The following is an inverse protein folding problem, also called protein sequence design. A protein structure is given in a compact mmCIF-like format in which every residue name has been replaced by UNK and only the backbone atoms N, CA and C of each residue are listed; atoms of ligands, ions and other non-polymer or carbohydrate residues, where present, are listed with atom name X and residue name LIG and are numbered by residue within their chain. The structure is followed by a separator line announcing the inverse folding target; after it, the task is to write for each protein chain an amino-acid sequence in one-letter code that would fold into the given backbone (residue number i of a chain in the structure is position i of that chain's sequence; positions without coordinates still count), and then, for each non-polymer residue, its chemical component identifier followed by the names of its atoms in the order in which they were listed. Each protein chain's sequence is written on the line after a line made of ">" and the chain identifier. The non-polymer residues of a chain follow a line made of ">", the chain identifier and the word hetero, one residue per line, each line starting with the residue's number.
data_IF_836995259335
#
_entry.id   IF_836995259335
#
_cell.length_a   1.000
_cell.length_b   1.000
_cell.length_c   1.000
_cell.angle_alpha   90.00
_cell.angle_beta   90.00
_cell.angle_gamma   90.00
#
_symmetry.space_group_name_H-M   'P 1'
#
loop_
_entity.id
_entity.type
_entity.pdbx_description
1 polymer ?
#
# COMPACT_ATOMS: atom_id res chain seq x y z
N UNK A 1 28.81 -38.26 -14.11
CA UNK A 1 28.96 -37.30 -14.64
C UNK A 1 27.45 -36.49 -15.07
N UNK A 2 26.54 -36.82 -15.43
CA UNK A 2 25.37 -36.36 -15.85
C UNK A 2 24.97 -36.50 -14.32
N UNK A 3 24.92 -37.14 -13.15
CA UNK A 3 23.86 -36.57 -12.24
C UNK A 3 24.45 -35.74 -11.28
N UNK A 4 25.52 -34.80 -11.89
CA UNK A 4 26.20 -33.90 -11.05
C UNK A 4 25.88 -32.79 -11.19
N UNK A 5 25.35 -32.48 -12.81
CA UNK A 5 24.74 -31.49 -13.60
C UNK A 5 23.50 -31.52 -13.59
N UNK A 6 23.10 -32.53 -13.36
CA UNK A 6 20.85 -32.50 -12.88
C UNK A 6 20.95 -32.28 -11.52
N UNK A 7 21.70 -32.11 -10.50
CA UNK A 7 21.50 -31.25 -8.94
C UNK A 7 21.92 -29.98 -9.23
N UNK A 8 22.88 -30.04 -9.81
CA UNK A 8 23.50 -28.12 -10.34
C UNK A 8 22.08 -27.60 -10.81
N UNK A 9 21.76 -28.27 -12.03
CA UNK A 9 20.47 -27.39 -12.87
C UNK A 9 19.49 -27.43 -11.52
N UNK A 10 18.81 -28.44 -11.22
CA UNK A 10 17.84 -27.98 -9.75
C UNK A 10 18.10 -26.62 -9.06
N UNK A 11 19.41 -26.59 -8.54
CA UNK A 11 19.94 -25.84 -7.55
C UNK A 11 19.28 -24.35 -8.47
N UNK A 12 20.30 -24.09 -9.61
CA UNK A 12 20.21 -22.90 -10.56
C UNK A 12 18.17 -22.61 -10.45
N UNK A 13 17.64 -23.43 -10.41
CA UNK A 13 16.35 -23.22 -10.65
C UNK A 13 15.80 -22.84 -9.58
N UNK A 14 16.32 -23.75 -8.32
CA UNK A 14 15.52 -23.25 -6.91
C UNK A 14 15.74 -21.87 -6.52
N UNK A 15 16.79 -21.17 -7.07
CA UNK A 15 17.66 -19.94 -7.05
C UNK A 15 17.06 -19.36 -7.71
N UNK A 16 16.39 -19.34 -8.91
CA UNK A 16 15.40 -18.50 -9.64
C UNK A 16 14.54 -18.43 -9.08
N UNK A 17 13.39 -19.51 -8.83
CA UNK A 17 11.98 -19.56 -8.31
C UNK A 17 12.00 -18.34 -6.90
N UNK A 18 13.16 -18.91 -6.17
CA UNK A 18 13.17 -17.91 -4.84
C UNK A 18 14.04 -16.21 -5.02
N UNK A 19 14.36 -15.88 -6.18
CA UNK A 19 15.04 -14.94 -6.22
C UNK A 19 14.07 -13.53 -7.51
N UNK A 20 13.71 -14.42 -8.08
CA UNK A 20 12.55 -13.54 -9.19
C UNK A 20 11.68 -12.99 -8.53
N UNK A 21 10.20 -13.77 -7.38
CA UNK A 21 9.23 -12.79 -6.92
C UNK A 21 10.02 -12.03 -5.72
N UNK A 22 11.06 -12.31 -5.18
CA UNK A 22 11.28 -11.10 -4.37
C UNK A 22 12.27 -9.64 -5.42
N UNK A 23 12.72 -10.29 -6.69
CA UNK A 23 12.63 -8.79 -7.58
C UNK A 23 11.33 -7.90 -8.18
N UNK A 24 9.93 -9.27 -7.98
CA UNK A 24 9.09 -8.47 -8.43
C UNK A 24 8.44 -8.00 -7.42
N UNK A 25 8.63 -8.04 -5.75
CA UNK A 25 7.81 -7.91 -4.69
C UNK A 25 8.45 -6.18 -4.65
N UNK A 26 9.74 -6.32 -4.58
CA UNK A 26 10.72 -5.01 -4.35
C UNK A 26 10.74 -3.84 -5.15
N UNK A 27 10.89 -4.41 -6.50
CA UNK A 27 11.19 -2.96 -7.66
C UNK A 27 10.05 -2.97 -8.09
N UNK A 28 8.92 -3.62 -8.45
CA UNK A 28 7.39 -3.32 -9.14
C UNK A 28 7.58 -1.76 -8.78
N UNK A 29 6.69 -0.52 -9.87
CA UNK A 29 6.79 0.30 -9.43
C UNK A 29 5.00 0.28 -8.07
N UNK A 30 4.44 -0.12 -8.13
CA UNK A 30 3.44 -0.84 -7.64
C UNK A 30 4.11 -0.52 -5.60
N UNK A 31 5.01 -1.93 -5.68
CA UNK A 31 5.68 -1.66 -4.57
C UNK A 31 6.57 -0.90 -3.69
N UNK A 32 6.83 0.57 -4.90
CA UNK A 32 7.48 1.50 -4.60
C UNK A 32 6.55 2.14 -4.25
N UNK A 33 5.06 2.42 -4.89
CA UNK A 33 4.31 3.33 -4.54
C UNK A 33 3.34 3.41 -3.30
N UNK A 34 3.41 1.39 -2.42
CA UNK A 34 2.80 1.06 -1.64
C UNK A 34 3.91 1.54 -0.55
N UNK A 35 5.37 1.69 -0.65
CA UNK A 35 6.63 2.00 0.73
C UNK A 35 6.39 3.33 0.40
N UNK A 36 5.77 4.40 -0.29
CA UNK A 36 5.45 5.89 -0.48
C UNK A 36 4.69 6.42 0.25
N UNK A 37 3.44 5.42 0.04
CA UNK A 37 2.13 5.37 0.87
C UNK A 37 2.37 5.09 2.37
N UNK A 38 2.77 4.35 2.86
CA UNK A 38 3.32 3.58 4.56
C UNK A 38 3.89 4.87 4.89
N UNK A 39 5.35 5.64 3.95
CA UNK A 39 6.03 6.48 4.70
C UNK A 39 5.24 8.22 4.71
N UNK A 40 4.83 8.26 3.90
CA UNK A 40 3.82 9.74 4.33
C UNK A 40 2.49 9.38 4.79
N UNK A 41 2.26 8.49 5.16
CA UNK A 41 1.04 8.02 6.18
C UNK A 41 1.59 8.71 7.52
N UNK A 42 2.45 8.28 7.79
CA UNK A 42 3.40 9.01 9.23
C UNK A 42 2.84 10.46 9.32
N UNK A 43 3.34 11.25 8.18
CA UNK A 43 3.01 12.57 8.26
C UNK A 43 1.39 13.34 8.38
N UNK A 44 0.40 12.41 8.13
CA UNK A 44 -1.01 12.91 7.85
C UNK A 44 -1.48 12.95 9.62
N UNK A 45 -1.74 14.12 9.64
CA UNK A 45 -2.52 14.24 11.19
C UNK A 45 -3.97 14.61 10.90
N UNK A 46 -4.57 14.06 12.36
CA UNK A 46 -6.10 14.91 12.06
C UNK A 46 -6.05 16.00 12.74
N UNK A 47 -7.82 16.61 11.62
CA UNK A 47 -7.86 18.43 11.01
C UNK A 47 -7.29 18.51 9.67
N UNK A 48 -6.49 17.88 9.15
CA UNK A 48 -5.60 18.35 7.80
C UNK A 48 -7.05 18.20 7.28
N UNK A 49 -6.53 19.34 5.98
CA UNK A 49 -7.63 19.10 4.81
C UNK A 49 -7.19 18.23 3.88
N UNK A 50 -8.23 17.82 2.74
CA UNK A 50 -8.36 16.80 1.79
C UNK A 50 -7.02 17.14 0.81
N UNK A 51 -6.58 18.63 0.34
CA UNK A 51 -5.64 19.12 -0.18
C UNK A 51 -4.38 19.07 0.12
N UNK A 52 -4.30 18.94 1.70
CA UNK A 52 -2.80 18.88 2.40
C UNK A 52 -3.16 17.32 2.29
N UNK A 53 -3.76 16.46 2.07
CA UNK A 53 -3.87 15.03 2.42
C UNK A 53 -3.34 14.67 0.83
N UNK A 54 -3.57 15.22 -0.14
CA UNK A 54 -3.51 14.93 -1.22
C UNK A 54 -2.05 14.93 -2.38
N UNK A 55 -1.57 16.38 -0.94
CA UNK A 55 -0.26 16.97 -1.66
C UNK A 55 0.75 15.86 -0.63
N UNK A 56 0.52 15.46 0.28
CA UNK A 56 1.61 14.58 1.15
C UNK A 56 1.82 13.18 0.55
N UNK A 57 0.24 12.57 0.43
CA UNK A 57 -0.10 11.22 0.03
C UNK A 57 0.34 10.89 -1.59
N UNK A 58 -0.11 11.98 -2.35
CA UNK A 58 -0.61 11.87 -3.59
C UNK A 58 -2.20 11.27 -3.55
N UNK A 59 -2.65 11.33 -5.18
CA UNK A 59 -3.79 10.82 -5.34
C UNK A 59 -4.48 9.44 -4.74
N UNK A 60 -5.15 9.06 -3.83
CA UNK A 60 -5.52 7.69 -3.57
C UNK A 60 -5.63 7.08 -4.45
N UNK A 61 -5.77 5.71 -4.14
CA UNK A 61 -5.88 4.48 -4.78
C UNK A 61 -6.99 4.12 -5.77
N UNK A 62 -8.11 4.37 -4.27
CA UNK A 62 -9.45 4.42 -4.54
C UNK A 62 -10.54 5.83 -3.47
N UNK A 63 -11.57 6.26 -3.79
CA UNK A 63 -12.12 7.44 -3.42
C UNK A 63 -13.24 6.38 -3.07
N UNK A 64 -13.69 5.77 -1.30
CA UNK A 64 -14.82 5.30 -0.94
C UNK A 64 -15.76 6.24 -0.19
N UNK A 65 -17.31 5.99 -0.86
CA UNK A 65 -17.92 6.77 0.18
C UNK A 65 -18.72 5.72 1.56
N UNK A 66 -18.49 6.79 2.97
CA UNK A 66 -19.33 5.46 3.27
C UNK A 66 -20.69 6.31 4.12
N UNK A 67 -21.55 5.81 3.74
CA UNK A 67 -22.72 6.65 4.99
C UNK A 67 -22.88 6.03 6.54
N UNK A 68 -22.73 7.51 7.23
CA UNK A 68 -22.74 7.44 8.66
C UNK A 68 -23.58 8.75 8.73
N UNK A 69 -24.83 7.99 9.87
CA UNK A 69 -25.87 8.44 10.28
C UNK A 69 -26.60 9.58 9.22
N UNK A 70 -26.92 9.08 8.25
CA UNK A 70 -27.66 9.76 6.68
C UNK A 70 -26.21 10.71 6.43
N UNK A 71 -25.06 10.92 6.34
CA UNK A 71 -24.08 11.43 5.80
C UNK A 71 -22.96 11.13 5.53
N UNK A 72 -22.83 10.96 3.80
CA UNK A 72 -21.67 10.71 2.65
C UNK A 72 -19.98 11.34 3.56
N UNK A 73 -19.49 10.01 3.71
CA UNK A 73 -18.39 10.64 4.48
C UNK A 73 -17.50 10.10 3.71
N UNK A 74 -16.70 10.95 2.66
CA UNK A 74 -14.95 10.42 2.03
C UNK A 74 -14.28 9.89 2.78
N UNK A 75 -13.82 9.17 1.92
CA UNK A 75 -12.51 8.15 2.41
C UNK A 75 -11.69 7.67 1.30
N UNK A 76 -10.11 7.63 1.95
CA UNK A 76 -9.15 7.39 0.93
C UNK A 76 -8.60 6.60 1.07
N UNK A 77 -9.10 5.23 0.11
CA UNK A 77 -7.77 3.72 0.37
C UNK A 77 -6.63 3.93 -0.37
N UNK A 78 -5.70 3.90 0.39
CA UNK A 78 -3.99 3.68 -0.02
C UNK A 78 -3.44 2.44 0.04
N UNK A 79 -3.18 1.49 -1.16
CA UNK A 79 -2.90 0.70 -0.85
C UNK A 79 -1.16 0.17 -0.57
N UNK A 80 -1.59 -0.63 0.00
CA UNK A 80 -0.84 -1.27 1.50
C UNK A 80 0.71 -1.95 0.81
N UNK A 81 1.77 -1.98 1.93
CA UNK A 81 2.96 -2.98 1.57
C UNK A 81 2.66 -4.24 0.92
N UNK A 82 3.22 -5.24 0.25
CA UNK A 82 2.98 -6.58 -0.15
C UNK A 82 3.12 -7.37 1.45
N UNK A 83 2.37 -8.34 1.70
CA UNK A 83 1.84 -8.87 2.74
C UNK A 83 0.96 -8.32 3.69
N UNK A 84 0.84 -7.05 3.74
CA UNK A 84 -0.70 -6.88 4.46
C UNK A 84 -1.72 -6.87 4.23
N UNK A 85 -2.70 -7.33 5.43
CA UNK A 85 -3.83 -7.52 5.16
C UNK A 85 -5.15 -6.61 4.67
N UNK A 86 -4.54 -5.42 4.89
CA UNK A 86 -5.52 -4.72 4.55
C UNK A 86 -4.48 -2.94 4.32
N UNK A 87 -5.32 -2.07 3.63
CA UNK A 87 -4.37 -0.57 3.55
C UNK A 87 -4.64 0.36 4.45
N UNK A 88 -4.32 1.74 3.76
CA UNK A 88 -4.06 3.00 4.65
C UNK A 88 -5.52 3.23 4.04
N UNK A 89 -6.55 3.57 5.08
CA UNK A 89 -7.97 4.77 5.26
C UNK A 89 -7.45 6.03 5.90
N UNK A 90 -7.83 7.11 5.15
CA UNK A 90 -8.04 8.19 5.61
C UNK A 90 -9.42 8.63 5.66
N UNK A 91 -9.88 8.95 6.61
CA UNK A 91 -11.17 9.12 6.65
C UNK A 91 -11.69 10.59 7.44
N UNK A 92 -12.47 11.04 6.38
CA UNK A 92 -12.85 12.57 6.29
C UNK A 92 -14.26 13.00 7.41
N UNK A 93 -14.27 14.03 7.81
CA UNK A 93 -15.56 14.74 8.48
C UNK A 93 -16.27 15.58 7.80
N UNK A 94 -17.53 15.33 7.86
CA UNK A 94 -18.53 16.91 6.94
C UNK A 94 -17.95 17.92 6.69
N UNK A 95 -16.87 18.38 6.98
CA UNK A 95 -16.04 19.40 6.60
C UNK A 95 -15.09 19.40 5.80
N UNK A 96 -14.68 18.06 5.78
CA UNK A 96 -13.73 17.63 4.64
C UNK A 96 -12.09 17.55 5.67
N UNK A 97 -12.13 17.61 6.69
CA UNK A 97 -10.71 17.28 7.71
C UNK A 97 -10.48 15.66 7.92
N UNK A 98 -9.43 15.64 8.00
CA UNK A 98 -9.04 14.01 8.55
C UNK A 98 -9.74 13.96 10.10
N UNK A 99 -10.73 13.03 10.34
CA UNK A 99 -11.18 12.24 11.51
C UNK A 99 -10.47 11.20 11.85
N UNK A 100 -10.45 10.20 11.51
CA UNK A 100 -9.51 9.17 11.49
C UNK A 100 -8.64 8.44 10.64
N UNK A 101 -7.39 8.15 10.52
CA UNK A 101 -6.11 7.07 9.93
C UNK A 101 -6.72 5.96 10.78
N UNK A 102 -6.70 5.00 9.83
CA UNK A 102 -6.23 3.75 9.88
C UNK A 102 -5.31 2.79 9.43
N UNK A 103 -4.05 2.96 9.50
CA UNK A 103 -2.59 2.21 9.16
C UNK A 103 -3.11 0.56 8.68
N UNK A 104 -2.86 0.20 7.97
CA UNK A 104 -2.44 -1.10 7.42
C UNK A 104 -1.99 -1.97 8.45
N UNK A 105 -2.78 -3.89 8.65
CA UNK A 105 -2.08 -4.71 9.44
C UNK A 105 -1.09 -5.73 8.78
#
# INVERSE_FOLDING_TARGET
>A
MELLVENKFKVIILLLVLILPTYFLVLSPKARKARLNVTNSKRIEVDMDIDQVVKIMCLPNEKLLRKENQYELETFYYAPPAFASDGIFINFNKEGKVEKIVLYE
#
